data_IF_873122910569
#
_entry.id   IF_873122910569
#
_cell.length_a   1.000
_cell.length_b   1.000
_cell.length_c   1.000
_cell.angle_alpha   90.00
_cell.angle_beta   90.00
_cell.angle_gamma   90.00
#
_symmetry.space_group_name_H-M   'P 1'
#
loop_
_entity.id
_entity.type
_entity.pdbx_description
1 polymer ?
#
# COMPACT_ATOMS: atom_id res chain seq x y z
N UNK A 1 3.42 -2.65 -0.40
CA UNK A 1 2.87 -1.31 -1.12
C UNK A 1 2.61 -1.65 -2.22
N UNK A 2 0.96 -0.97 -1.88
CA UNK A 2 -0.28 -1.82 -2.56
C UNK A 2 -0.67 -0.28 -3.24
N UNK A 3 -0.25 0.31 -4.40
CA UNK A 3 -0.47 1.67 -4.71
C UNK A 3 -1.69 1.72 -5.26
N UNK A 4 -1.96 0.86 -6.49
CA UNK A 4 -2.60 1.18 -7.78
C UNK A 4 -4.41 0.92 -6.92
N UNK A 5 -4.29 -0.11 -6.55
CA UNK A 5 -5.59 -0.20 -5.55
C UNK A 5 -6.25 0.76 -4.46
N UNK A 6 -5.33 1.61 -3.87
CA UNK A 6 -5.34 2.11 -2.89
C UNK A 6 -5.69 3.47 -3.58
N UNK A 7 -4.93 4.15 -4.88
CA UNK A 7 -5.25 5.35 -5.69
C UNK A 7 -6.61 4.96 -6.37
N UNK A 8 -6.72 4.06 -6.89
CA UNK A 8 -7.93 3.72 -7.14
C UNK A 8 -9.07 4.20 -6.30
N UNK A 9 -9.19 3.38 -4.91
CA UNK A 9 -10.25 3.31 -4.04
C UNK A 9 -10.65 4.85 -3.66
N UNK A 10 -9.07 5.80 -3.31
CA UNK A 10 -9.46 7.60 -3.65
C UNK A 10 -10.00 8.15 -4.58
N UNK A 11 -9.77 7.46 -5.74
CA UNK A 11 -10.67 8.22 -7.05
C UNK A 11 -12.25 7.94 -7.16
N UNK A 12 -12.40 6.64 -6.64
CA UNK A 12 -13.80 6.39 -6.54
C UNK A 12 -14.73 6.35 -5.86
N UNK A 13 -13.88 6.87 -4.38
CA UNK A 13 -14.54 7.96 -3.02
C UNK A 13 -14.48 9.45 -3.26
N UNK A 14 -14.30 9.48 -4.86
CA UNK A 14 -14.28 11.21 -5.13
C UNK A 14 -13.83 12.28 -4.13
N UNK A 15 -12.81 11.98 -3.56
CA UNK A 15 -11.65 12.53 -2.92
C UNK A 15 -11.10 13.57 -3.77
N UNK A 16 -10.63 12.92 -4.63
CA UNK A 16 -9.62 13.60 -5.61
C UNK A 16 -10.52 12.71 -7.64
N UNK A 17 -10.29 13.54 -8.44
CA UNK A 17 -10.60 13.46 -9.79
C UNK A 17 -9.62 12.52 -10.15
N UNK A 18 -9.37 12.31 -11.61
CA UNK A 18 -8.42 11.53 -12.73
C UNK A 18 -6.80 12.38 -11.66
N UNK A 19 -6.76 13.56 -11.34
CA UNK A 19 -5.15 13.88 -10.88
C UNK A 19 -4.63 12.93 -9.81
N UNK A 20 -5.67 12.07 -9.00
CA UNK A 20 -4.54 11.17 -7.95
C UNK A 20 -3.70 10.69 -8.52
N UNK A 21 -3.94 10.14 -9.91
CA UNK A 21 -2.53 9.21 -10.15
C UNK A 21 -1.64 10.47 -11.05
N UNK A 22 -1.89 11.81 -10.80
CA UNK A 22 -0.66 12.46 -11.19
C UNK A 22 0.18 13.15 -9.89
N UNK A 23 0.39 14.20 -9.28
CA UNK A 23 1.26 15.04 -8.35
C UNK A 23 0.21 14.55 -6.86
N UNK A 24 -1.01 14.54 -6.91
CA UNK A 24 -1.68 13.60 -5.78
C UNK A 24 -1.27 12.05 -5.18
N UNK A 25 -0.74 11.64 -6.40
CA UNK A 25 -0.40 10.25 -5.95
C UNK A 25 0.95 9.93 -5.18
N UNK A 26 1.68 11.20 -5.02
CA UNK A 26 2.86 11.20 -4.37
C UNK A 26 2.27 11.88 -2.50
N UNK A 27 1.24 12.58 -2.37
CA UNK A 27 0.24 12.79 -1.14
C UNK A 27 -0.15 11.78 -0.50
N UNK A 28 -1.14 10.93 -1.59
CA UNK A 28 -2.28 9.93 -1.02
C UNK A 28 -1.05 8.82 -0.28
N UNK A 29 0.48 8.56 -1.21
CA UNK A 29 0.99 7.61 -0.92
C UNK A 29 2.25 7.88 0.47
N UNK A 30 1.91 8.76 1.04
CA UNK A 30 3.33 9.34 1.80
C UNK A 30 3.23 8.92 3.45
N UNK A 31 1.93 7.81 3.45
CA UNK A 31 2.65 6.96 4.14
C UNK A 31 3.26 5.77 4.10
N UNK A 32 3.27 5.58 2.70
CA UNK A 32 4.26 4.48 2.34
C UNK A 32 5.66 5.27 2.09
N UNK A 33 5.65 6.28 1.63
CA UNK A 33 6.99 6.47 1.23
C UNK A 33 7.55 7.20 2.26
N UNK A 34 7.10 7.19 3.87
CA UNK A 34 7.60 8.48 4.83
C UNK A 34 7.48 6.99 6.19
N UNK A 35 7.40 6.21 5.95
CA UNK A 35 7.40 5.23 7.14
C UNK A 35 6.48 5.33 8.58
N UNK A 36 4.54 6.36 7.54
CA UNK A 36 4.03 7.30 8.91
C UNK A 36 2.79 6.51 9.54
N UNK A 37 2.39 5.39 9.01
CA UNK A 37 1.18 5.20 8.94
C UNK A 37 0.89 4.72 10.75
N UNK A 38 1.80 4.94 11.61
CA UNK A 38 0.76 4.44 12.82
C UNK A 38 0.51 6.46 13.42
N UNK A 39 1.30 7.08 12.85
CA UNK A 39 1.47 8.34 13.07
C UNK A 39 -0.33 8.92 12.49
N UNK A 40 -0.23 8.47 11.27
CA UNK A 40 -1.24 8.57 10.59
C UNK A 40 -2.78 7.60 11.10
N UNK A 41 -2.67 6.68 11.67
CA UNK A 41 -3.67 5.65 12.16
C UNK A 41 -4.34 6.73 13.42
N UNK A 42 -2.79 7.01 14.42
CA UNK A 42 -3.84 8.46 14.99
C UNK A 42 -4.07 9.50 14.95
N UNK A 43 -3.93 10.16 14.07
CA UNK A 43 -4.73 10.99 13.11
C UNK A 43 -6.39 10.73 12.85
N UNK A 44 -6.59 9.30 12.12
CA UNK A 44 -7.76 8.80 11.78
C UNK A 44 -8.89 8.91 12.82
N UNK A 45 -8.19 8.20 14.34
CA UNK A 45 -8.78 8.13 15.35
C UNK A 45 -9.43 9.58 15.52
N UNK A 46 -8.55 10.36 15.86
CA UNK A 46 -8.67 12.02 16.05
C UNK A 46 -9.80 12.40 15.23
N UNK A 47 -9.79 12.44 13.63
CA UNK A 47 -11.12 12.51 13.14
C UNK A 47 -11.97 11.74 13.50
N UNK A 48 -12.31 10.82 13.41
CA UNK A 48 -13.63 9.97 13.90
C UNK A 48 -14.13 10.88 15.07
N UNK A 49 -13.33 10.86 15.80
CA UNK A 49 -13.99 11.67 17.06
C UNK A 49 -14.23 13.03 16.72
N UNK A 50 -13.27 13.52 15.97
CA UNK A 50 -14.32 15.47 15.43
C UNK A 50 -15.58 15.75 15.05
N UNK A 51 -16.29 16.40 15.36
CA UNK A 51 -17.70 16.91 14.41
C UNK A 51 -16.40 17.27 12.93
N UNK A 52 -17.81 17.58 11.95
CA UNK A 52 -17.13 17.15 10.66
C UNK A 52 -16.54 18.59 10.91
N UNK A 53 -17.35 19.70 10.99
CA UNK A 53 -16.79 21.34 10.81
C UNK A 53 -15.52 21.00 11.48
N UNK A 54 -14.93 20.51 12.18
CA UNK A 54 -13.34 20.28 12.21
C UNK A 54 -12.50 19.86 11.82
N UNK A 55 -12.93 18.94 10.70
CA UNK A 55 -12.27 17.77 10.14
C UNK A 55 -11.21 18.61 9.27
N UNK A 56 -10.01 18.45 8.96
CA UNK A 56 -8.63 18.83 8.29
C UNK A 56 -9.75 19.19 6.71
N UNK A 57 -9.24 20.39 5.85
CA UNK A 57 -9.71 20.69 4.81
C UNK A 57 -8.80 20.89 3.52
N UNK A 58 -7.56 20.61 4.15
CA UNK A 58 -6.38 20.84 3.58
C UNK A 58 -6.15 19.55 2.60
N UNK A 59 -6.12 19.49 1.08
CA UNK A 59 -6.35 18.53 0.05
C UNK A 59 -5.04 17.85 0.10
N UNK A 60 -3.81 17.40 0.83
CA UNK A 60 -2.78 16.53 0.98
C UNK A 60 -3.82 15.83 2.61
N UNK A 61 -4.26 16.40 3.43
CA UNK A 61 -4.75 15.48 4.33
C UNK A 61 -5.86 14.75 4.19
N UNK A 62 -7.06 15.05 3.28
CA UNK A 62 -8.06 14.37 3.00
C UNK A 62 -7.18 13.43 1.90
N UNK A 63 -6.36 13.07 0.94
CA UNK A 63 -5.83 12.24 0.26
C UNK A 63 -4.81 11.29 1.05
N UNK A 64 -4.22 11.47 2.36
CA UNK A 64 -3.84 10.61 3.18
C UNK A 64 -4.40 9.88 3.89
N UNK A 65 -5.36 10.94 4.53
CA UNK A 65 -6.63 10.18 5.21
C UNK A 65 -7.48 8.71 4.61
N UNK A 66 -7.69 9.23 3.39
CA UNK A 66 -8.41 7.98 1.70
C UNK A 66 -7.43 7.10 2.28
N UNK A 67 -5.70 7.05 2.02
CA UNK A 67 -5.09 5.92 1.80
C UNK A 67 -5.18 5.12 2.97
N UNK A 68 -5.10 6.17 4.60
CA UNK A 68 -5.66 5.32 5.44
C UNK A 68 -6.20 4.92 6.00
N UNK A 69 -7.50 5.14 5.77
CA UNK A 69 -9.10 4.54 5.57
C UNK A 69 -8.31 3.45 5.37
N UNK A 70 -8.09 3.26 4.00
CA UNK A 70 -7.84 1.85 3.28
C UNK A 70 -6.84 0.82 3.47
N UNK A 71 -5.66 1.10 4.14
CA UNK A 71 -5.25 0.45 4.83
C UNK A 71 -5.75 -0.29 6.10
N UNK A 72 -6.24 0.94 7.08
CA UNK A 72 -6.89 0.52 8.15
C UNK A 72 -7.73 -0.85 7.90
N UNK A 73 -8.91 -0.56 7.07
CA UNK A 73 -9.70 -1.64 6.66
C UNK A 73 -9.12 -2.62 6.36
N UNK A 74 -8.42 -2.94 5.31
CA UNK A 74 -7.44 -4.07 5.07
C UNK A 74 -6.77 -4.70 5.81
N UNK A 75 -5.83 -4.00 7.12
CA UNK A 75 -5.64 -5.00 7.94
C UNK A 75 -6.69 -4.99 9.47
N UNK A 76 -7.55 -4.00 9.60
CA UNK A 76 -8.56 -4.04 11.14
C UNK A 76 -9.74 -4.48 11.18
N UNK A 77 -10.10 -4.22 9.41
CA UNK A 77 -11.54 -4.36 8.83
C UNK A 77 -12.10 -2.98 9.20
N UNK A 78 -13.44 -2.50 9.09
CA UNK A 78 -14.59 -1.45 8.87
C UNK A 78 -14.87 -0.77 10.19
N UNK A 79 -13.52 -1.25 11.61
CA UNK A 79 -14.26 -0.49 12.77
C UNK A 79 -13.10 -0.36 13.19
N UNK A 80 -12.82 1.09 13.89
CA UNK A 80 -12.09 1.58 14.74
C UNK A 80 -12.52 0.56 15.68
N UNK A 81 -11.08 0.08 16.67
CA UNK A 81 -11.18 -0.75 18.14
C UNK A 81 -10.64 -0.02 18.63
N UNK A 82 -10.49 0.05 19.78
CA UNK A 82 -9.24 0.58 21.02
C UNK A 82 -8.07 0.00 21.10
N UNK A 83 -8.28 -1.75 20.83
CA UNK A 83 -7.04 -2.59 20.78
C UNK A 83 -7.52 -3.31 19.51
N UNK A 84 -6.57 -2.69 18.20
CA UNK A 84 -6.56 -3.36 16.98
C UNK A 84 -6.13 -4.52 16.80
N UNK A 85 -6.99 -5.47 16.41
CA UNK A 85 -6.35 -6.51 15.83
C UNK A 85 -6.29 -7.02 14.34
N UNK A 86 -5.38 -7.70 14.24
CA UNK A 86 -5.06 -7.78 12.84
C UNK A 86 -6.13 -8.94 11.91
N UNK A 87 -7.10 -8.53 11.34
CA UNK A 87 -8.09 -9.60 11.46
C UNK A 87 -9.02 -8.66 10.28
N UNK A 88 -8.29 -8.07 9.40
CA UNK A 88 -9.08 -7.72 8.29
C UNK A 88 -8.48 -8.22 7.33
N UNK A 89 -9.19 -8.00 5.75
CA UNK A 89 -9.82 -8.58 4.79
C UNK A 89 -8.04 -9.99 4.58
N UNK A 90 -6.57 -8.39 4.49
CA UNK A 90 -5.65 -9.53 4.33
C UNK A 90 -5.00 -10.59 5.04
N UNK A 91 -5.37 -10.75 6.46
CA UNK A 91 -5.37 -11.55 7.42
C UNK A 91 -6.39 -12.53 7.51
N UNK A 92 -7.44 -12.64 6.83
CA UNK A 92 -8.67 -13.65 6.47
C UNK A 92 -8.07 -14.72 5.77
N UNK A 93 -7.87 -14.12 4.43
CA UNK A 93 -7.34 -14.73 3.56
C UNK A 93 -5.91 -14.83 3.17
N UNK A 94 -5.28 -14.91 4.19
CA UNK A 94 -3.62 -15.15 4.10
C UNK A 94 -3.38 -16.40 4.02
N UNK A 95 -4.29 -17.31 4.00
CA UNK A 95 -3.98 -19.48 3.82
C UNK A 95 -3.88 -19.19 2.71
N UNK A 96 -4.57 -18.60 1.35
CA UNK A 96 -3.95 -18.82 0.40
C UNK A 96 -2.84 -18.56 -0.31
N UNK A 97 -1.84 -17.60 0.52
CA UNK A 97 -0.33 -17.67 0.24
C UNK A 97 0.20 -18.30 0.92
N UNK A 98 0.16 -18.63 2.43
CA UNK A 98 0.65 -19.72 3.38
C UNK A 98 0.79 -20.77 2.66
N UNK A 99 -0.24 -21.39 2.15
CA UNK A 99 -0.27 -22.77 1.79
C UNK A 99 1.17 -23.05 0.77
N UNK A 100 1.39 -21.63 -0.10
CA UNK A 100 2.19 -22.08 -1.42
C UNK A 100 3.41 -21.44 -0.75
N UNK A 101 3.71 -21.62 0.29
CA UNK A 101 4.92 -20.47 0.40
C UNK A 101 5.94 -21.09 0.50
N UNK A 102 6.41 -22.37 0.94
CA UNK A 102 7.38 -23.02 0.95
C UNK A 102 7.74 -23.31 -0.21
N UNK A 103 6.85 -23.76 -1.49
CA UNK A 103 6.99 -23.85 -2.34
C UNK A 103 7.59 -22.84 -3.26
N UNK A 104 6.69 -21.81 -2.82
CA UNK A 104 7.42 -20.16 -3.58
C UNK A 104 8.72 -20.24 -3.27
N UNK A 105 8.95 -20.08 -2.05
CA UNK A 105 10.47 -20.11 -1.52
C UNK A 105 11.29 -20.68 -2.37
N UNK A 106 10.94 -22.39 -2.19
CA UNK A 106 12.29 -23.10 -2.70
C UNK A 106 12.10 -23.19 -4.05
N UNK A 107 11.29 -22.45 -5.02
CA UNK A 107 11.18 -22.37 -6.61
C UNK A 107 12.40 -21.35 -6.32
N UNK A 108 12.15 -20.19 -6.04
CA UNK A 108 12.67 -19.09 -6.19
C UNK A 108 14.21 -19.47 -5.86
N UNK A 109 14.55 -20.10 -4.29
CA UNK A 109 15.80 -20.55 -4.43
C UNK A 109 16.96 -21.59 -5.19
N UNK A 110 15.54 -22.56 -6.00
CA UNK A 110 16.50 -23.26 -6.60
C UNK A 110 16.79 -22.34 -8.02
N UNK A 111 15.68 -21.76 -8.49
CA UNK A 111 15.72 -21.22 -9.92
C UNK A 111 16.97 -20.07 -9.92
N UNK A 112 17.57 -19.52 -8.86
CA UNK A 112 18.25 -18.79 -8.27
C UNK A 112 17.86 -17.00 -8.84
N UNK A 113 16.71 -17.10 -8.41
CA UNK A 113 16.41 -15.70 -8.17
C UNK A 113 16.54 -15.19 -6.83
N UNK A 114 16.04 -15.80 -5.77
CA UNK A 114 17.09 -15.55 -5.01
C UNK A 114 17.90 -16.16 -4.08
N UNK A 115 19.11 -15.60 -3.31
CA UNK A 115 20.09 -15.47 -2.70
C UNK A 115 19.91 -15.58 -1.09
N UNK A 116 19.02 -14.99 -0.95
CA UNK A 116 18.66 -15.38 0.30
C UNK A 116 17.39 -16.22 1.08
N UNK A 117 17.44 -17.01 2.02
CA UNK A 117 16.25 -17.56 2.34
C UNK A 117 15.61 -17.32 3.28
N UNK A 118 14.24 -16.16 3.30
CA UNK A 118 13.68 -15.78 4.24
C UNK A 118 13.21 -16.63 5.68
N UNK A 119 13.55 -17.33 5.77
CA UNK A 119 13.09 -18.22 6.63
C UNK A 119 14.34 -18.66 7.51
N UNK A 120 15.24 -18.29 6.95
CA UNK A 120 16.78 -18.32 8.39
C UNK A 120 16.50 -17.17 8.90
N UNK A 121 16.00 -16.34 8.95
CA UNK A 121 15.80 -14.46 9.41
C UNK A 121 14.57 -14.45 10.71
N UNK A 122 13.80 -15.33 10.50
CA UNK A 122 12.61 -15.10 11.10
C UNK A 122 11.67 -16.38 12.24
N UNK A 123 10.54 -16.19 12.83
CA UNK A 123 10.24 -17.08 13.15
C UNK A 123 9.14 -17.63 12.15
N UNK A 124 8.58 -19.22 12.14
CA UNK A 124 7.19 -19.53 11.46
C UNK A 124 6.29 -18.83 10.99
N UNK A 125 6.15 -18.54 12.69
CA UNK A 125 4.62 -17.87 12.39
C UNK A 125 4.63 -15.96 12.30
N UNK A 126 5.62 -15.55 12.24
CA UNK A 126 5.79 -14.18 11.63
C UNK A 126 6.36 -14.20 10.44
N UNK A 127 6.97 -14.72 9.94
CA UNK A 127 7.07 -15.26 8.40
C UNK A 127 5.67 -15.37 7.18
N UNK A 128 4.88 -16.35 8.55
CA UNK A 128 3.73 -17.12 7.38
C UNK A 128 2.78 -16.15 7.85
N UNK A 129 2.46 -15.40 8.75
CA UNK A 129 2.02 -14.30 8.66
C UNK A 129 2.80 -13.11 7.91
N UNK A 130 3.44 -12.64 7.70
CA UNK A 130 4.26 -11.12 7.03
C UNK A 130 4.07 -11.79 5.66
N UNK A 131 4.50 -12.86 5.14
CA UNK A 131 4.48 -13.70 3.86
C UNK A 131 2.81 -13.77 3.19
N UNK A 132 1.94 -14.08 4.21
CA UNK A 132 0.50 -14.77 3.92
C UNK A 132 -0.36 -12.98 3.31
N UNK A 133 -0.35 -11.82 4.64
CA UNK A 133 -1.38 -10.71 4.39
C UNK A 133 -0.57 -9.87 2.79
N UNK A 134 0.72 -9.86 2.99
CA UNK A 134 1.44 -9.22 2.02
C UNK A 134 1.02 -9.36 0.61
N UNK A 135 1.29 -10.75 0.40
CA UNK A 135 0.87 -11.49 -0.99
C UNK A 135 -0.78 -11.22 -1.36
N UNK A 136 -1.73 -11.08 -0.17
CA UNK A 136 -2.91 -11.27 -0.76
C UNK A 136 -2.94 -9.88 -0.99
N UNK A 137 -2.48 -8.77 -0.05
CA UNK A 137 -3.01 -7.29 -0.05
C UNK A 137 -2.35 -6.86 -1.32
N UNK A 138 -1.03 -7.13 -2.15
CA UNK A 138 -0.55 -7.21 -3.01
C UNK A 138 -1.78 -7.36 -4.23
N UNK A 139 -1.77 -8.86 -4.08
CA UNK A 139 -3.14 -9.80 -5.24
C UNK A 139 -4.77 -8.87 -5.14
N UNK A 140 -4.72 -7.88 -4.06
CA UNK A 140 -5.75 -7.63 -3.79
C UNK A 140 -6.06 -6.25 -4.56
N UNK A 141 -5.00 -5.40 -4.46
CA UNK A 141 -4.31 -4.16 -5.00
C UNK A 141 -3.91 -4.46 -6.51
N UNK A 142 -3.62 -5.63 -6.93
CA UNK A 142 -4.11 -5.95 -8.65
C UNK A 142 -5.09 -6.05 -9.04
N UNK A 143 -5.65 -6.54 -8.07
CA UNK A 143 -7.60 -6.74 -8.65
C UNK A 143 -7.86 -5.56 -8.75
N UNK A 144 -8.00 -4.51 -7.55
CA UNK A 144 -8.74 -3.17 -8.01
C UNK A 144 -8.57 -2.41 -8.63
N UNK A 145 -6.92 -2.20 -8.20
CA UNK A 145 -6.16 -1.44 -9.73
C UNK A 145 -6.04 -1.90 -11.17
N UNK A 146 -6.42 -2.98 -11.81
CA UNK A 146 -6.23 -3.87 -13.06
C UNK A 146 -6.91 -3.03 -14.04
N UNK A 147 -7.89 -2.01 -13.88
CA UNK A 147 -8.47 -1.17 -14.84
C UNK A 147 -7.87 -0.19 -15.33
N UNK A 148 -6.58 0.27 -14.33
CA UNK A 148 -5.65 1.70 -15.30
C UNK A 148 -4.50 1.03 -15.93
N UNK A 149 -4.21 -0.57 -15.82
CA UNK A 149 -3.36 -0.71 -16.47
C UNK A 149 -3.12 -0.50 -18.04
N UNK A 150 -1.97 0.25 -18.73
CA UNK A 150 -1.79 0.40 -20.07
C UNK A 150 -2.90 1.80 -20.38
N UNK A 151 -2.88 2.60 -19.20
CA UNK A 151 -3.42 3.60 -19.30
C UNK A 151 -2.57 5.22 -18.79
N UNK A 152 -3.49 6.02 -19.27
CA UNK A 152 -2.79 7.36 -19.17
C UNK A 152 -2.77 7.71 -18.20
N UNK A 153 -3.17 6.83 -16.71
CA UNK A 153 -3.14 7.35 -15.39
C UNK A 153 -2.17 6.36 -14.86
N UNK A 154 -1.78 5.41 -15.47
CA UNK A 154 -0.33 4.93 -15.17
C UNK A 154 0.89 5.78 -15.41
N UNK A 155 0.87 5.92 -16.96
CA UNK A 155 2.18 6.90 -17.46
C UNK A 155 2.25 8.26 -16.41
N UNK A 156 1.04 8.75 -16.01
CA UNK A 156 0.78 9.78 -15.27
C UNK A 156 1.23 9.29 -13.88
N UNK A 157 0.78 8.23 -12.96
CA UNK A 157 1.94 7.74 -11.86
C UNK A 157 2.92 7.88 -11.90
N UNK A 158 3.71 7.10 -12.63
CA UNK A 158 5.19 6.39 -13.13
C UNK A 158 5.81 7.59 -12.67
N UNK A 159 5.33 8.81 -13.89
CA UNK A 159 5.91 10.11 -14.21
C UNK A 159 6.06 11.12 -12.84
N UNK A 160 4.98 10.90 -11.98
CA UNK A 160 5.19 12.06 -10.35
C UNK A 160 6.15 10.93 -9.55
N UNK A 161 6.00 9.54 -10.02
CA UNK A 161 6.52 8.91 -8.83
C UNK A 161 8.28 8.75 -8.58
N UNK A 162 8.66 8.63 -10.01
CA UNK A 162 10.03 9.05 -10.77
C UNK A 162 10.92 10.59 -10.22
N UNK A 163 9.36 11.19 -9.90
CA UNK A 163 10.76 12.73 -9.65
C UNK A 163 11.41 12.47 -8.51
N UNK A 164 11.01 11.42 -7.46
CA UNK A 164 11.78 11.15 -6.10
C UNK A 164 12.86 10.84 -6.17
N UNK A 165 13.72 10.11 -7.75
CA UNK A 165 14.95 9.76 -7.54
C UNK A 165 15.61 10.85 -7.34
N UNK A 166 15.06 12.33 -7.62
CA UNK A 166 15.80 13.46 -7.16
C UNK A 166 15.65 14.32 -5.36
N UNK A 167 17.03 13.91 -5.19
CA UNK A 167 17.15 13.79 -3.56
C UNK A 167 16.03 15.14 -3.01
N UNK A 168 16.77 16.55 -3.69
CA UNK A 168 16.01 17.95 -3.47
C UNK A 168 14.77 17.91 -3.32
N UNK A 169 14.07 17.36 -4.45
CA UNK A 169 12.51 17.26 -4.50
C UNK A 169 11.51 16.41 -3.60
N UNK A 170 12.49 15.48 -3.22
CA UNK A 170 12.16 14.10 -2.10
C UNK A 170 12.28 15.11 -1.03
N UNK A 171 13.18 15.63 -0.44
CA UNK A 171 12.98 16.26 0.83
C UNK A 171 12.03 17.76 0.91
N UNK A 172 11.96 18.08 -0.51
CA UNK A 172 11.29 19.50 -0.33
C UNK A 172 10.08 19.10 0.15
N UNK A 173 9.85 17.60 -0.89
CA UNK A 173 8.02 17.40 -1.07
C UNK A 173 7.81 16.95 0.87
N UNK A 174 8.46 16.31 1.41
CA UNK A 174 8.71 15.36 2.65
C UNK A 174 8.20 16.75 3.95
N UNK A 175 8.87 17.55 3.87
CA UNK A 175 9.08 19.05 4.71
C UNK A 175 7.61 19.81 4.36
N UNK A 176 7.35 19.62 2.83
CA UNK A 176 6.41 20.72 2.88
C UNK A 176 4.80 19.89 3.26
N UNK A 177 4.80 18.54 3.22
CA UNK A 177 3.47 17.42 3.96
C UNK A 177 3.73 17.25 5.28
N UNK A 178 4.83 17.35 6.03
CA UNK A 178 4.52 17.40 7.28
C UNK A 178 4.31 18.67 7.64
N UNK A 179 4.93 19.78 7.00
CA UNK A 179 4.51 20.92 7.62
C UNK A 179 2.92 21.43 8.04
N UNK A 180 2.27 20.52 6.72
CA UNK A 180 0.43 21.40 6.43
C UNK A 180 -0.05 20.12 7.64
N UNK A 181 0.63 18.57 7.91
CA UNK A 181 0.14 17.89 8.50
C UNK A 181 0.44 17.78 9.92
N UNK A 182 1.59 18.69 10.20
CA UNK A 182 2.30 17.57 11.54
C UNK A 182 2.52 16.40 11.65
N UNK A 183 3.29 15.95 10.27
CA UNK A 183 3.39 14.62 10.36
C UNK A 183 4.83 13.94 10.72
N UNK A 184 5.23 13.12 11.36
CA UNK A 184 6.07 12.50 12.09
C UNK A 184 6.51 10.95 11.57
N UNK A 185 7.96 10.91 11.38
CA UNK A 185 8.30 9.55 10.74
C UNK A 185 9.21 9.04 11.76
N UNK A 186 9.15 7.99 12.30
CA UNK A 186 10.21 7.02 12.81
C UNK A 186 12.08 6.91 12.55
N UNK A 187 11.82 6.83 11.45
CA UNK A 187 12.75 6.97 9.96
C UNK A 187 14.25 8.39 10.39
N UNK A 188 15.39 7.82 9.78
CA UNK A 188 16.14 8.92 9.88
C UNK A 188 15.65 10.02 8.63
N UNK A 189 15.85 11.02 8.43
CA UNK A 189 16.18 11.95 7.38
C UNK A 189 16.79 11.30 6.34
N UNK A 190 17.88 10.89 6.60
CA UNK A 190 18.58 10.18 5.93
C UNK A 190 18.13 8.78 4.97
N UNK A 191 17.23 7.64 6.14
CA UNK A 191 16.20 6.71 5.72
C UNK A 191 15.78 7.25 4.92
N UNK A 192 14.46 8.44 4.78
CA UNK A 192 13.22 9.11 4.40
C UNK A 192 14.20 8.75 3.49
N UNK A 193 14.99 9.88 3.36
CA UNK A 193 16.03 10.67 1.86
C UNK A 193 15.57 9.33 1.16
N UNK A 194 16.70 8.25 1.56
CA UNK A 194 16.99 7.17 0.41
C UNK A 194 15.71 6.36 0.42
N UNK A 195 14.81 6.10 1.20
CA UNK A 195 13.18 5.11 0.42
C UNK A 195 12.79 6.11 -0.23
N UNK A 196 12.82 7.15 -0.51
CA UNK A 196 12.44 7.98 -1.32
C UNK A 196 12.79 8.13 -2.91
N UNK A 197 13.82 7.96 -2.39
CA UNK A 197 15.21 7.65 -3.60
C UNK A 197 14.44 6.65 -4.90
N UNK A 198 14.94 5.55 -4.03
CA UNK A 198 14.72 4.25 -4.47
C UNK A 198 13.42 4.17 -4.79
N UNK A 199 12.39 4.01 -3.95
CA UNK A 199 10.43 4.80 -4.71
C UNK A 199 11.41 5.16 -5.97
N UNK A 200 11.70 6.28 -6.48
CA UNK A 200 11.59 6.91 -7.67
C UNK A 200 12.25 6.09 -8.53
N UNK A 201 13.58 5.85 -8.14
CA UNK A 201 14.23 4.70 -9.51
C UNK A 201 13.64 3.58 -9.76
N UNK A 202 13.03 2.83 -8.46
CA UNK A 202 11.86 1.67 -9.15
C UNK A 202 10.74 2.17 -10.33
N UNK A 203 10.05 3.57 -9.74
CA UNK A 203 9.27 3.95 -10.36
C UNK A 203 9.59 4.32 -12.15
N UNK A 204 10.66 4.69 -11.84
CA UNK A 204 11.33 5.15 -13.52
C UNK A 204 11.61 3.77 -13.93
N UNK A 205 12.07 2.61 -13.63
CA UNK A 205 12.33 1.38 -14.01
C UNK A 205 10.94 0.21 -14.49
N UNK A 206 10.11 0.53 -13.92
CA UNK A 206 8.78 -0.13 -13.67
C UNK A 206 8.16 -0.13 -15.54
N UNK A 207 7.84 -1.53 -15.66
CA UNK A 207 7.54 -1.71 -17.27
C UNK A 207 5.66 -1.88 -17.24
N UNK A 208 5.06 -2.25 -16.21
CA UNK A 208 3.75 -2.75 -15.99
C UNK A 208 3.25 -1.90 -14.55
N UNK A 209 2.00 -1.22 -14.53
CA UNK A 209 2.12 -1.00 -12.96
C UNK A 209 1.78 -2.13 -11.93
N UNK A 210 1.52 -3.42 -12.23
CA UNK A 210 1.69 -4.63 -11.52
C UNK A 210 2.71 -5.14 -10.76
N UNK A 211 4.16 -4.16 -11.65
CA UNK A 211 5.16 -4.51 -10.87
C UNK A 211 5.43 -3.82 -9.67
N UNK A 212 4.75 -2.57 -9.57
CA UNK A 212 4.86 -2.17 -7.98
C UNK A 212 4.65 -2.96 -6.80
N UNK A 213 3.20 -4.09 -6.95
CA UNK A 213 2.99 -5.13 -6.65
C UNK A 213 4.24 -5.79 -6.33
N UNK A 214 5.28 -6.76 -7.27
CA UNK A 214 6.16 -7.76 -6.86
C UNK A 214 7.33 -6.32 -6.46
N UNK A 215 7.73 -5.12 -6.46
CA UNK A 215 8.47 -4.48 -5.67
C UNK A 215 8.22 -4.88 -4.33
N UNK A 216 6.73 -4.58 -3.63
CA UNK A 216 6.46 -5.00 -2.27
C UNK A 216 7.14 -5.81 -1.70
N UNK A 217 6.92 -7.09 -2.92
CA UNK A 217 7.27 -8.39 -1.88
C UNK A 217 8.79 -8.55 -2.36
N UNK A 218 9.75 -7.95 -3.40
CA UNK A 218 10.79 -8.22 -3.48
C UNK A 218 12.10 -7.95 -2.60
N UNK A 219 11.27 -5.66 -1.84
CA UNK A 219 11.88 -5.67 -1.05
C UNK A 219 11.65 -5.90 0.11
N UNK A 220 10.31 -6.52 0.86
CA UNK A 220 10.21 -7.28 2.27
C UNK A 220 11.04 -8.20 2.29
N UNK A 221 11.39 -9.29 1.01
CA UNK A 221 12.03 -10.44 1.34
C UNK A 221 13.65 -10.19 0.70
N UNK A 222 14.07 -9.19 0.48
CA UNK A 222 14.95 -9.02 0.27
C UNK A 222 15.65 -9.67 -1.08
N UNK A 223 15.06 -9.44 -1.94
CA UNK A 223 15.20 -10.18 -3.21
C UNK A 223 15.31 -9.09 -4.25
N UNK A 224 16.46 -9.36 -5.21
CA UNK A 224 16.55 -8.60 -6.63
C UNK A 224 15.57 -8.09 -7.12
N UNK A 225 15.24 -6.88 -7.57
CA UNK A 225 14.15 -6.39 -8.47
C UNK A 225 14.95 -6.31 -10.07
N UNK A 226 14.64 -7.62 -10.39
CA UNK A 226 14.90 -7.72 -11.87
C UNK A 226 13.60 -8.23 -12.63
N UNK A 227 13.34 -8.32 -14.04
CA UNK A 227 12.40 -8.83 -14.85
C UNK A 227 12.14 -10.34 -14.49
N UNK A 228 12.87 -11.08 -14.56
CA UNK A 228 12.43 -12.78 -13.76
C UNK A 228 12.16 -12.55 -12.41
N UNK A 229 12.69 -11.95 -11.64
CA UNK A 229 12.13 -12.29 -10.37
C UNK A 229 10.52 -11.47 -10.27
N UNK A 230 10.43 -10.41 -10.91
CA UNK A 230 9.62 -9.56 -10.91
C UNK A 230 8.60 -10.49 -11.61
N UNK A 231 8.76 -11.52 -12.88
CA UNK A 231 7.74 -12.12 -13.65
C UNK A 231 7.36 -12.97 -12.76
N UNK A 232 8.06 -13.53 -12.06
CA UNK A 232 7.91 -14.80 -10.68
C UNK A 232 6.99 -14.30 -10.01
N UNK A 233 7.05 -13.51 -9.26
CA UNK A 233 6.53 -12.66 -8.07
C UNK A 233 5.10 -12.84 -8.58
N UNK A 234 4.97 -11.52 -9.67
CA UNK A 234 3.65 -11.53 -10.57
C UNK A 234 2.43 -12.80 -11.14
N UNK A 235 3.25 -13.89 -11.20
CA UNK A 235 2.48 -15.34 -11.47
C UNK A 235 2.20 -15.69 -10.08
N UNK A 236 3.05 -16.17 -9.37
CA UNK A 236 2.27 -16.11 -7.80
C UNK A 236 1.43 -15.28 -7.25
N UNK A 237 1.37 -13.62 -7.57
CA UNK A 237 0.01 -13.09 -6.78
C UNK A 237 -1.05 -13.38 -8.39
N UNK A 238 -1.04 -12.97 -9.13
CA UNK A 238 -2.05 -14.00 -10.08
C UNK A 238 -2.47 -15.19 -9.64
N UNK A 239 -1.98 -16.27 -9.42
CA UNK A 239 -2.35 -17.28 -8.13
C UNK A 239 -3.11 -17.18 -7.36
N UNK A 240 -2.87 -16.75 -6.35
CA UNK A 240 -3.98 -15.75 -5.24
C UNK A 240 -4.90 -15.09 -5.72
N UNK A 241 -4.66 -14.57 -6.50
CA UNK A 241 -5.55 -13.67 -7.35
C UNK A 241 -7.14 -14.44 -7.80
N UNK A 242 -6.68 -15.40 -8.15
CA UNK A 242 -7.36 -16.16 -9.21
C UNK A 242 -8.11 -17.26 -7.97
N UNK A 243 -7.76 -17.30 -6.73
CA UNK A 243 -8.28 -17.85 -6.00
C UNK A 243 -9.23 -17.34 -4.72
N UNK A 244 -8.95 -15.95 -4.89
CA UNK A 244 -10.05 -14.25 -4.04
C UNK A 244 -11.45 -14.79 -4.41
N UNK A 245 -12.18 -14.53 -3.30
CA UNK A 245 -13.76 -14.77 -3.68
C UNK A 245 -13.86 -13.41 -5.16
N UNK A 246 -14.56 -13.81 -5.94
CA UNK A 246 -15.20 -12.99 -7.34
C UNK A 246 -15.98 -11.38 -6.67
N UNK A 247 -16.34 -11.90 -5.44
CA UNK A 247 -17.24 -10.89 -5.00
C UNK A 247 -16.42 -9.88 -4.04
N UNK A 248 -15.00 -10.39 -3.22
CA UNK A 248 -14.38 -10.00 -2.34
C UNK A 248 -13.98 -7.99 -2.71
N UNK A 249 -12.91 -7.81 -3.59
CA UNK A 249 -12.65 -6.37 -4.13
C UNK A 249 -13.79 -6.00 -4.29
N UNK A 250 -14.98 -6.39 -4.39
CA UNK A 250 -15.89 -5.02 -5.01
C UNK A 250 -16.77 -4.62 -3.28
N UNK A 251 -16.73 -5.39 -2.82
CA UNK A 251 -17.54 -5.71 -1.20
C UNK A 251 -16.36 -4.67 -0.33
N UNK A 252 -15.01 -4.97 -0.85
CA UNK A 252 -14.04 -3.93 -0.08
C UNK A 252 -13.52 -2.59 -0.67
N UNK A 253 -13.54 -2.36 -1.95
CA UNK A 253 -13.98 -1.10 -2.40
C UNK A 253 -15.21 -0.56 -2.43
N UNK A 254 -16.53 -0.77 -2.38
CA UNK A 254 -17.58 -0.43 -1.50
C UNK A 254 -17.43 0.31 0.07
N UNK A 255 -17.01 -1.01 0.99
CA UNK A 255 -16.47 -0.28 2.74
C UNK A 255 -15.80 0.50 2.23
N UNK A 256 -14.54 0.33 1.82
CA UNK A 256 -13.82 1.55 2.13
C UNK A 256 -14.23 3.02 1.59
N UNK A 257 -14.42 2.80 0.48
CA UNK A 257 -15.70 4.16 -0.23
C UNK A 257 -16.20 5.11 0.70
N UNK A 258 -17.68 4.34 1.08
CA UNK A 258 -18.26 4.48 2.18
C UNK A 258 -17.44 4.80 3.43
N UNK A 259 -16.58 4.36 4.00
CA UNK A 259 -15.58 4.76 4.86
C UNK A 259 -14.83 6.17 4.84
N UNK A 260 -14.30 6.38 3.63
CA UNK A 260 -13.81 7.65 3.14
C UNK A 260 -14.44 8.57 2.97
N UNK A 261 -15.55 8.82 2.90
CA UNK A 261 -17.18 9.42 2.24
C UNK A 261 -17.31 9.54 3.46
N UNK A 262 -17.33 9.10 4.69
CA UNK A 262 -18.03 9.17 5.81
C UNK A 262 -16.86 8.44 7.55
N UNK A 263 -16.04 9.29 7.71
CA UNK A 263 -15.24 8.29 8.25
C UNK A 263 -16.02 8.19 9.85
N UNK A 264 -16.58 8.78 10.49
CA UNK A 264 -17.74 8.97 11.55
C UNK A 264 -18.20 7.18 11.55
N UNK A 265 -18.29 6.61 10.57
CA UNK A 265 -19.06 5.77 10.60
C UNK A 265 -18.22 4.20 10.87
N UNK A 266 -16.50 4.77 10.82
CA UNK A 266 -15.96 3.82 11.26
C UNK A 266 -15.72 3.68 12.38
N UNK A 267 -16.28 4.55 13.60
CA UNK A 267 -16.60 4.70 15.05
C UNK A 267 -17.11 3.55 15.62
N UNK A 268 -16.18 3.18 16.89
CA UNK A 268 -16.86 2.27 17.56
C UNK A 268 -17.83 2.01 17.74
N UNK A 269 -18.38 0.75 17.28
CA UNK A 269 -20.04 0.52 17.67
C UNK A 269 -19.67 -0.10 19.24
N UNK A 270 -20.99 0.45 19.90
CA UNK A 270 -21.09 0.68 21.38
C UNK A 270 -21.38 -1.24 21.36
#
# INVERSE_FOLDING_TARGET
>A
MDIIGHLAVVEHAATAGSEVWEDDAALALFPNLAHCHEWAYGRLRATVDRPEEEQPAGRAAKLIEGHIITDWVIHYGPTLTPTPQRIGWAYQEMHLAVDRMDRFIDTALRSGLAERDPRDHDTRAHLERDFGHTSVECALDLRVGGHVADSPRETALRASLARFADPEFAEEFAARVFAETGGFTRESDAMLSRTMREYGEWASGIAHPEDFAALTLCTKFGWPYDRRTVDYVLGFLHEIDRDLDDGLADRLVDEVVAAIAQPSRLALTA
#
